data_IF_116074470878
#
_entry.id   IF_116074470878
#
_cell.length_a   1.000
_cell.length_b   1.000
_cell.length_c   1.000
_cell.angle_alpha   90.00
_cell.angle_beta   90.00
_cell.angle_gamma   90.00
#
_symmetry.space_group_name_H-M   'P 1'
#
loop_
_entity.id
_entity.type
_entity.pdbx_description
1 polymer ?
#
# COMPACT_ATOMS: atom_id res chain seq x y z
N UNK A 1 -2.82 -12.56 4.52
CA UNK A 1 -2.03 -11.48 5.51
C UNK A 1 -2.84 -9.93 5.32
N UNK A 2 -2.77 -9.25 5.79
CA UNK A 2 -3.49 -7.94 6.29
C UNK A 2 -2.67 -6.92 5.19
N UNK A 3 -3.15 -6.30 4.52
CA UNK A 3 -2.43 -5.16 4.14
C UNK A 3 -1.35 -4.28 4.57
N UNK A 4 -0.36 -4.06 4.04
CA UNK A 4 0.79 -3.05 4.81
C UNK A 4 -0.02 -1.76 5.20
N UNK A 5 -0.61 -1.08 4.71
CA UNK A 5 -0.94 0.04 5.19
C UNK A 5 -2.63 0.20 5.08
N UNK A 6 -2.99 0.94 5.52
CA UNK A 6 -4.62 1.50 5.37
C UNK A 6 -5.21 2.08 3.62
N UNK A 7 -5.84 1.48 3.43
CA UNK A 7 -5.93 1.70 2.09
C UNK A 7 -7.80 2.12 2.13
N UNK A 8 -8.19 2.85 1.39
CA UNK A 8 -9.42 3.43 1.40
C UNK A 8 -10.47 2.31 0.22
N UNK A 9 -11.30 1.60 0.81
CA UNK A 9 -12.32 0.55 0.21
C UNK A 9 -11.42 -0.35 0.00
N UNK A 10 -10.51 -0.98 0.86
CA UNK A 10 -9.82 -1.98 0.90
C UNK A 10 -10.34 -3.34 1.14
N UNK A 11 -10.39 -4.12 0.51
CA UNK A 11 -11.27 -5.43 0.44
C UNK A 11 -11.17 -6.61 1.46
N UNK A 12 -10.45 -6.06 2.46
CA UNK A 12 -10.08 -6.79 3.50
C UNK A 12 -11.06 -7.64 4.28
N UNK A 13 -12.21 -6.95 4.80
CA UNK A 13 -13.89 -7.53 4.84
C UNK A 13 -13.92 -8.42 4.35
N UNK A 14 -13.92 -7.97 3.00
CA UNK A 14 -14.70 -9.46 1.91
C UNK A 14 -14.40 -10.41 1.63
N UNK A 15 -12.51 -10.71 2.18
CA UNK A 15 -12.26 -11.71 1.54
C UNK A 15 -12.74 -12.88 1.46
N UNK A 16 -13.16 -13.22 3.01
CA UNK A 16 -14.09 -14.43 3.00
C UNK A 16 -14.95 -14.47 1.64
N UNK A 17 -15.77 -14.17 1.43
CA UNK A 17 -16.64 -13.88 0.17
C UNK A 17 -16.13 -13.80 -0.85
N UNK A 18 -15.08 -13.37 -1.62
CA UNK A 18 -14.28 -13.03 -2.77
C UNK A 18 -13.15 -14.35 -2.90
N UNK A 19 -12.51 -14.75 -1.71
CA UNK A 19 -11.78 -15.50 -2.33
C UNK A 19 -12.24 -17.44 -2.53
N UNK A 20 -13.50 -17.96 -1.67
CA UNK A 20 -14.10 -18.86 -2.57
C UNK A 20 -14.57 -18.62 -4.31
N UNK A 21 -15.00 -17.05 -4.37
CA UNK A 21 -15.22 -17.36 -5.57
C UNK A 21 -14.50 -17.32 -6.80
N UNK A 22 -12.57 -17.15 -7.29
CA UNK A 22 -11.97 -16.96 -7.52
C UNK A 22 -11.96 -18.40 -8.69
N UNK A 23 -11.78 -18.42 -9.52
CA UNK A 23 -11.59 -19.68 -10.61
C UNK A 23 -10.04 -19.99 -10.36
N UNK A 24 -9.53 -21.02 -10.82
CA UNK A 24 -8.06 -21.40 -11.69
C UNK A 24 -7.38 -20.78 -12.00
N UNK A 25 -6.34 -19.95 -11.86
CA UNK A 25 -5.38 -19.22 -12.58
C UNK A 25 -3.82 -19.10 -12.13
N UNK A 26 -3.17 -19.05 -12.91
CA UNK A 26 -1.78 -18.72 -12.91
C UNK A 26 -1.48 -17.81 -12.42
N UNK A 27 -1.86 -16.50 -12.62
CA UNK A 27 -1.77 -15.36 -12.13
C UNK A 27 -2.50 -14.90 -12.05
N UNK A 28 -2.16 -13.75 -10.68
CA UNK A 28 -3.33 -12.67 -10.27
C UNK A 28 -2.90 -11.33 -10.72
N UNK A 29 -3.83 -10.69 -11.56
CA UNK A 29 -3.33 -9.79 -12.04
C UNK A 29 -4.43 -8.47 -10.93
N UNK A 30 -3.79 -7.46 -10.35
CA UNK A 30 -4.75 -6.52 -9.73
C UNK A 30 -4.21 -4.75 -10.61
N UNK A 31 -5.43 -4.44 -11.62
CA UNK A 31 -4.59 -3.11 -12.20
C UNK A 31 -4.89 -1.63 -11.27
N UNK A 32 -5.32 -1.76 -10.20
CA UNK A 32 -6.14 -1.21 -9.19
C UNK A 32 -5.51 -2.22 -8.14
N UNK A 33 -4.65 -1.93 -7.55
CA UNK A 33 -3.99 -2.99 -6.32
C UNK A 33 -4.26 -2.31 -5.14
N UNK A 34 -4.40 -1.04 -5.05
CA UNK A 34 -4.39 -0.09 -3.63
C UNK A 34 -3.75 -1.11 -2.89
N UNK A 35 -4.75 -1.76 -1.39
CA UNK A 35 -3.64 -2.05 -0.52
C UNK A 35 -3.68 -3.49 -0.57
N UNK A 36 -3.90 -4.27 -1.89
CA UNK A 36 -3.67 -5.32 -2.36
C UNK A 36 -4.03 -6.55 -1.51
N UNK A 37 -5.03 -6.55 -0.70
CA UNK A 37 -5.95 -7.50 0.24
C UNK A 37 -6.34 -9.14 -0.28
N UNK A 38 -6.51 -8.72 -1.79
CA UNK A 38 -7.16 -10.09 -2.38
C UNK A 38 -5.60 -10.56 -2.81
N UNK A 39 -4.59 -10.32 -3.24
CA UNK A 39 -3.52 -10.79 -3.45
C UNK A 39 -2.48 -11.24 -2.88
N UNK A 40 -2.47 -10.22 -1.65
CA UNK A 40 -2.09 -10.95 -0.42
C UNK A 40 -2.51 -12.31 0.32
N UNK A 41 -3.42 -12.77 0.22
CA UNK A 41 -4.17 -14.06 0.13
C UNK A 41 -4.78 -15.14 -0.47
N UNK A 42 -3.27 -14.64 -1.76
CA UNK A 42 -3.15 -15.92 -2.93
C UNK A 42 -1.65 -16.08 -2.80
N UNK A 43 -1.07 -17.68 -2.85
CA UNK A 43 -0.24 -18.41 -3.27
C UNK A 43 0.14 -18.24 -3.88
N UNK A 44 0.03 -17.70 -5.08
CA UNK A 44 0.11 -17.39 -6.43
C UNK A 44 1.07 -16.71 -7.07
N UNK A 45 1.31 -16.73 -8.48
CA UNK A 45 2.29 -15.44 -9.40
C UNK A 45 1.50 -13.83 -8.62
N UNK A 46 1.95 -12.90 -8.76
CA UNK A 46 0.94 -11.50 -8.54
C UNK A 46 1.87 -10.48 -9.62
N UNK A 47 0.73 -9.63 -10.18
CA UNK A 47 0.92 -8.08 -10.75
C UNK A 47 0.57 -7.09 -10.07
N UNK A 48 1.09 -6.92 -8.90
CA UNK A 48 0.20 -5.12 -8.53
C UNK A 48 0.51 -4.27 -9.39
N UNK A 49 -0.79 -3.23 -9.77
CA UNK A 49 -0.16 -1.90 -10.36
C UNK A 49 -1.41 -1.16 -9.92
N UNK A 50 -0.47 0.28 -9.68
CA UNK A 50 -1.51 1.56 -9.23
C UNK A 50 -0.75 2.61 -10.01
N UNK A 51 -1.57 3.77 -9.84
CA UNK A 51 -1.64 4.69 -10.14
C UNK A 51 -0.84 5.49 -9.09
N UNK A 52 -0.75 5.15 -8.08
CA UNK A 52 -0.37 6.13 -6.65
C UNK A 52 1.12 5.99 -6.06
N UNK A 53 2.08 6.60 -7.13
CA UNK A 53 3.45 6.79 -7.22
C UNK A 53 3.87 6.23 -5.42
N UNK A 54 3.89 6.63 -4.34
CA UNK A 54 4.06 6.26 -2.99
C UNK A 54 4.00 4.71 -2.73
N UNK A 55 2.33 4.39 -2.85
CA UNK A 55 2.26 2.90 -2.80
C UNK A 55 3.18 2.15 -3.95
N UNK A 56 3.54 2.39 -4.37
CA UNK A 56 4.28 1.62 -5.72
C UNK A 56 5.85 1.68 -5.23
N UNK A 57 6.41 2.81 -5.09
CA UNK A 57 7.53 2.59 -4.26
C UNK A 57 7.35 1.90 -2.69
N UNK A 58 6.60 2.28 -2.13
CA UNK A 58 6.61 1.00 -0.84
C UNK A 58 6.20 -0.05 -1.05
N UNK A 59 5.75 -0.68 -2.29
CA UNK A 59 5.80 -1.79 -2.72
C UNK A 59 7.37 -2.76 -2.71
N UNK A 60 7.94 -1.62 -3.96
CA UNK A 60 9.27 -2.33 -4.65
C UNK A 60 10.32 -2.29 -3.65
N UNK A 61 9.98 -1.12 -2.45
CA UNK A 61 11.21 -1.21 -1.37
C UNK A 61 10.96 -2.80 -0.20
N UNK A 62 9.43 -3.05 -0.28
CA UNK A 62 9.02 -3.88 0.82
C UNK A 62 9.89 -5.81 -0.86
N UNK A 63 9.67 -5.59 -1.42
CA UNK A 63 9.88 -6.37 -2.60
C UNK A 63 11.87 -6.84 -2.77
N UNK A 64 12.50 -5.62 -2.27
CA UNK A 64 13.99 -5.65 -2.33
C UNK A 64 14.92 -5.40 -1.40
N UNK A 65 15.83 -5.93 -0.85
CA UNK A 65 16.62 -5.83 0.11
C UNK A 65 16.24 -4.69 1.25
N UNK A 66 16.08 -3.56 0.29
CA UNK A 66 15.41 -2.15 1.16
C UNK A 66 14.62 -2.29 2.23
N UNK A 67 13.70 -3.78 2.18
CA UNK A 67 12.81 -4.29 2.97
C UNK A 67 13.57 -3.84 4.63
N UNK A 68 14.78 -4.66 4.88
CA UNK A 68 15.19 -4.26 6.06
C UNK A 68 15.45 -3.51 6.63
N UNK A 69 15.84 -2.12 5.72
CA UNK A 69 16.02 -1.23 5.95
C UNK A 69 15.06 -0.28 6.41
N UNK A 70 13.87 -0.44 6.37
CA UNK A 70 12.71 -0.58 5.80
C UNK A 70 11.71 -0.58 7.21
N UNK A 71 11.87 -1.82 7.89
CA UNK A 71 12.32 -2.81 8.89
C UNK A 71 12.70 -1.79 10.28
N UNK A 72 13.63 -1.48 10.16
CA UNK A 72 14.74 -0.83 10.96
C UNK A 72 14.36 0.66 11.17
N UNK A 73 13.71 1.26 10.15
CA UNK A 73 13.50 2.76 10.10
C UNK A 73 11.92 2.76 10.45
N UNK A 74 10.64 1.54 10.84
CA UNK A 74 9.92 1.48 11.59
C UNK A 74 9.47 1.62 12.43
N UNK A 75 10.74 0.39 13.00
CA UNK A 75 10.58 -0.19 14.43
C UNK A 75 10.65 0.82 15.99
N UNK A 76 11.28 1.95 15.55
CA UNK A 76 11.25 3.15 16.84
C UNK A 76 9.72 3.63 16.96
N UNK A 77 8.91 3.56 15.78
CA UNK A 77 7.52 3.68 15.50
C UNK A 77 6.63 3.26 17.04
N UNK A 78 6.91 2.19 17.11
CA UNK A 78 6.41 1.24 17.87
C UNK A 78 6.05 1.62 19.51
N UNK A 79 7.18 2.22 19.93
CA UNK A 79 7.14 2.79 20.96
C UNK A 79 7.12 3.86 21.79
N UNK A 80 6.56 5.06 20.51
CA UNK A 80 6.51 6.17 20.67
C UNK A 80 4.97 6.81 21.29
N UNK A 81 5.09 7.41 21.87
CA UNK A 81 3.55 8.11 22.85
C UNK A 81 3.01 9.24 21.62
N UNK A 82 1.82 9.59 22.05
CA UNK A 82 1.13 9.86 21.38
C UNK A 82 1.67 11.48 20.64
N UNK A 83 2.70 12.02 21.49
CA UNK A 83 3.13 13.33 21.02
C UNK A 83 3.97 13.74 20.36
N UNK A 84 4.63 12.30 20.20
CA UNK A 84 6.10 12.24 19.45
C UNK A 84 5.53 11.55 18.04
N UNK A 85 4.19 10.59 17.97
CA UNK A 85 3.65 10.08 16.69
C UNK A 85 2.95 11.21 16.13
N UNK A 86 2.18 12.04 16.67
CA UNK A 86 1.96 13.59 16.44
C UNK A 86 3.36 14.01 15.54
N UNK A 87 4.30 14.61 15.90
CA UNK A 87 5.52 15.06 15.27
C UNK A 87 5.83 14.09 14.39
N UNK A 88 6.33 12.58 14.30
CA UNK A 88 6.97 12.10 13.45
C UNK A 88 5.56 11.94 11.78
N UNK A 89 4.02 11.79 12.34
CA UNK A 89 3.48 11.95 11.96
C UNK A 89 3.48 13.48 10.69
N UNK A 90 3.75 14.55 11.12
CA UNK A 90 3.66 15.75 10.41
C UNK A 90 5.57 15.85 9.41
N UNK A 91 6.12 15.62 10.39
CA UNK A 91 7.37 15.16 9.28
C UNK A 91 7.37 14.30 8.22
N UNK A 92 6.47 13.47 8.64
CA UNK A 92 6.57 12.45 7.31
C UNK A 92 5.49 12.90 6.01
N UNK A 93 4.36 13.61 6.76
CA UNK A 93 4.21 14.47 5.38
C UNK A 93 4.37 15.69 4.74
N UNK A 94 5.36 16.28 5.40
CA UNK A 94 6.34 17.16 4.88
C UNK A 94 6.88 16.31 3.99
N UNK A 95 7.26 15.17 4.25
CA UNK A 95 8.39 14.41 3.09
C UNK A 95 7.53 14.17 1.92
N UNK A 96 6.34 13.69 2.07
CA UNK A 96 5.33 13.06 1.14
C UNK A 96 4.89 14.52 -0.01
N UNK A 97 4.44 15.90 0.73
CA UNK A 97 4.50 16.50 -0.05
C UNK A 97 6.02 17.50 -0.91
N UNK A 98 6.93 17.38 -0.25
CA UNK A 98 7.77 18.13 -0.44
C UNK A 98 9.27 17.56 -1.37
N UNK A 99 9.10 16.33 -1.31
CA UNK A 99 10.31 15.26 -1.66
C UNK A 99 10.10 14.53 -3.08
N UNK A 100 10.96 14.09 -3.38
CA UNK A 100 11.24 12.89 -4.43
C UNK A 100 10.75 11.56 -4.18
N UNK A 101 10.27 11.04 -5.06
CA UNK A 101 9.21 9.27 -4.30
C UNK A 101 10.21 8.80 -4.49
N UNK A 102 11.42 8.40 -3.46
CA UNK A 102 11.93 7.36 -3.86
C UNK A 102 12.72 6.86 -2.64
N UNK A 103 12.36 5.54 -2.17
CA UNK A 103 13.54 4.75 -1.82
C UNK A 103 12.42 4.56 0.12
N UNK A 104 13.48 4.17 0.76
CA UNK A 104 13.40 4.15 2.34
C UNK A 104 12.84 5.34 2.72
N UNK A 105 13.61 6.01 2.91
CA UNK A 105 12.69 7.45 3.52
C UNK A 105 11.22 7.71 3.17
N UNK A 106 11.12 7.61 2.18
CA UNK A 106 9.68 7.73 1.01
C UNK A 106 8.91 6.39 1.80
N UNK A 107 9.07 5.39 1.82
CA UNK A 107 8.20 4.92 2.16
C UNK A 107 7.77 4.21 3.45
N UNK A 108 8.55 4.29 4.28
CA UNK A 108 8.70 4.64 5.61
C UNK A 108 7.32 5.88 6.49
N UNK A 109 8.08 7.20 5.61
CA UNK A 109 7.11 8.49 5.32
C UNK A 109 5.27 7.84 5.31
N UNK A 110 5.47 7.35 3.79
CA UNK A 110 3.97 6.37 2.98
C UNK A 110 3.32 5.97 4.45
N UNK A 111 3.97 4.78 5.02
CA UNK A 111 3.57 3.89 6.14
C UNK A 111 2.76 4.93 7.06
N UNK A 112 3.83 5.79 7.82
CA UNK A 112 3.23 6.82 8.88
C UNK A 112 2.09 7.42 8.87
N UNK A 113 2.15 8.47 7.53
CA UNK A 113 0.52 9.12 7.00
C UNK A 113 -0.33 8.35 6.73
N UNK A 114 0.05 6.73 6.12
CA UNK A 114 -1.33 5.64 5.76
C UNK A 114 -2.05 5.57 7.04
N UNK A 115 -0.82 5.16 8.31
CA UNK A 115 -1.49 4.50 9.45
C UNK A 115 -2.04 5.73 10.28
N UNK A 116 -1.42 6.87 10.34
CA UNK A 116 -1.40 7.89 11.90
C UNK A 116 -2.74 8.81 11.19
N UNK A 117 -2.81 9.13 9.77
CA UNK A 117 -3.86 10.03 9.47
C UNK A 117 -5.62 9.41 10.01
N UNK A 118 -6.28 10.76 10.08
CA UNK A 118 -7.57 10.85 10.96
C UNK A 118 -8.36 9.84 9.88
N UNK A 119 -9.13 8.74 10.03
CA UNK A 119 -9.93 7.71 9.76
C UNK A 119 -8.95 6.87 8.52
N UNK A 120 -8.32 7.06 8.26
CA UNK A 120 -7.05 6.29 7.18
C UNK A 120 -7.54 7.01 5.71
N UNK A 121 -8.16 7.87 6.06
CA UNK A 121 -8.85 8.90 4.66
C UNK A 121 -7.33 9.23 3.76
N UNK A 122 -7.82 9.72 2.42
CA UNK A 122 -6.65 9.71 1.40
C UNK A 122 -7.18 10.69 0.77
N UNK A 123 -6.67 12.14 0.85
CA UNK A 123 -7.35 13.29 0.52
C UNK A 123 -6.07 14.58 0.29
N UNK A 124 -6.47 15.03 -1.13
CA UNK A 124 -5.16 16.07 -1.58
C UNK A 124 -5.85 17.12 -1.46
N UNK A 125 -5.12 18.46 -1.67
CA UNK A 125 -5.95 19.33 -1.91
C UNK A 125 -5.55 19.90 -3.61
N UNK A 126 -6.01 20.92 -3.87
CA UNK A 126 -5.59 21.91 -4.62
C UNK A 126 -4.55 22.21 -5.70
N UNK A 127 -3.81 21.88 -4.82
CA UNK A 127 -2.15 21.98 -5.25
C UNK A 127 -1.60 20.46 -5.39
N UNK A 128 -2.32 19.35 -4.69
CA UNK A 128 -1.64 17.78 -4.61
C UNK A 128 -1.17 17.55 -3.72
N UNK A 129 -0.61 18.26 -2.50
CA UNK A 129 -0.65 18.12 -1.38
C UNK A 129 -1.68 17.21 -0.09
N UNK A 130 -0.78 15.95 -0.15
CA UNK A 130 -2.26 15.29 1.35
C UNK A 130 -2.13 16.29 2.29
N UNK A 131 -3.13 16.13 2.51
CA UNK A 131 -3.77 17.54 3.43
C UNK A 131 -4.69 16.96 4.74
N UNK A 132 -4.50 15.48 4.92
CA UNK A 132 -5.66 14.83 5.82
C UNK A 132 -4.68 15.10 7.66
N UNK A 133 -5.15 15.19 8.77
CA UNK A 133 -4.54 15.77 9.81
C UNK A 133 -3.99 14.78 10.39
N UNK A 134 -3.46 14.52 11.77
CA UNK A 134 -3.41 13.48 12.17
C UNK A 134 -4.73 12.89 13.10
N UNK A 135 -4.69 11.46 13.24
CA UNK A 135 -5.98 10.94 13.75
C UNK A 135 -5.72 10.83 15.02
N UNK A 136 -4.73 11.46 16.01
CA UNK A 136 -4.73 11.07 17.28
C UNK A 136 -4.82 9.75 18.27
N UNK A 137 -3.69 9.09 17.11
CA UNK A 137 -3.81 7.71 17.49
C UNK A 137 -2.71 7.50 18.96
N UNK A 138 -2.77 6.78 20.28
CA UNK A 138 -2.48 6.75 20.82
C UNK A 138 -0.79 5.31 20.56
N UNK A 139 -0.91 4.88 19.73
CA UNK A 139 -0.07 3.57 19.56
C UNK A 139 0.43 3.79 18.27
N UNK A 140 1.04 3.78 17.74
CA UNK A 140 1.63 2.95 16.17
C UNK A 140 1.46 1.61 15.93
N UNK A 141 0.62 1.27 14.73
CA UNK A 141 0.48 -0.35 14.78
C UNK A 141 0.91 -0.14 12.32
N UNK A 142 1.86 -1.27 12.30
CA UNK A 142 1.57 -1.25 11.15
C UNK A 142 1.79 -3.50 10.99
N UNK A 143 1.78 -3.31 9.35
CA UNK A 143 0.77 -5.00 9.47
C UNK A 143 2.28 -5.58 8.63
N UNK A 144 3.19 -5.10 8.30
CA UNK A 144 4.91 -5.34 7.65
C UNK A 144 5.34 -6.54 8.18
N UNK A 145 5.68 -7.32 7.38
CA UNK A 145 6.13 -8.70 7.84
C UNK A 145 7.09 -9.16 6.98
N UNK A 146 7.56 -10.54 6.97
CA UNK A 146 8.78 -11.24 6.16
C UNK A 146 7.60 -11.76 5.49
N UNK A 147 6.92 -12.21 5.61
CA UNK A 147 5.44 -12.37 4.39
C UNK A 147 5.32 -11.47 3.44
N UNK A 148 5.10 -10.52 3.71
CA UNK A 148 5.01 -9.69 2.53
C UNK A 148 6.16 -9.57 2.25
N UNK A 149 7.61 -9.14 2.24
CA UNK A 149 8.44 -9.16 1.63
C UNK A 149 8.79 -10.30 0.28
N UNK A 150 8.57 -11.76 0.94
CA UNK A 150 8.34 -12.84 0.07
C UNK A 150 7.38 -13.31 -0.53
N UNK A 151 6.65 -12.45 -0.56
CA UNK A 151 5.27 -12.42 -1.56
C UNK A 151 5.88 -11.50 -2.79
N UNK A 152 6.21 -9.98 -1.91
CA UNK A 152 6.40 -8.95 -3.35
C UNK A 152 7.59 -9.44 -4.10
N UNK A 153 9.08 -10.20 -3.40
CA UNK A 153 10.33 -10.55 -3.97
C UNK A 153 9.78 -11.15 -5.33
N UNK A 154 8.42 -11.88 -5.49
CA UNK A 154 8.36 -12.98 -6.68
C UNK A 154 7.26 -11.82 -7.56
N UNK A 155 6.38 -10.56 -7.52
CA UNK A 155 6.02 -9.98 -7.72
C UNK A 155 6.30 -9.26 -8.78
N UNK A 156 5.31 -8.83 -10.03
CA UNK A 156 5.58 -7.81 -10.67
C UNK A 156 5.14 -6.46 -10.32
N UNK A 157 5.55 -5.28 -9.83
CA UNK A 157 5.36 -4.38 -9.49
C UNK A 157 5.01 -2.92 -10.49
N UNK A 158 3.96 -2.31 -10.88
CA UNK A 158 4.66 -1.78 -12.02
C UNK A 158 3.30 -0.28 -11.47
N UNK A 159 4.00 0.50 -12.27
CA UNK A 159 3.46 2.23 -11.70
C UNK A 159 3.14 2.53 -13.39
N UNK A 160 1.75 2.06 -13.78
CA UNK A 160 1.09 2.46 -15.35
C UNK A 160 -0.48 2.75 -14.90
N UNK A 161 -0.70 2.81 -16.28
CA UNK A 161 -2.13 3.10 -16.89
C UNK A 161 -3.18 1.37 -15.69
N UNK A 162 -4.04 1.44 -15.64
CA UNK A 162 -4.69 0.12 -15.89
C UNK A 162 -5.04 -0.69 -16.85
N UNK A 163 -5.14 0.78 -17.90
CA UNK A 163 -5.54 -0.42 -18.72
C UNK A 163 -4.46 -0.98 -19.48
N UNK A 164 -3.38 -0.14 -19.45
CA UNK A 164 -2.16 -1.14 -20.13
C UNK A 164 -1.61 -2.48 -19.73
N UNK A 165 -1.93 -1.94 -17.85
CA UNK A 165 -1.81 -3.80 -17.42
C UNK A 165 -3.22 -4.82 -18.05
N UNK A 166 -4.56 -4.11 -18.14
CA UNK A 166 -5.67 -5.30 -18.93
C UNK A 166 -5.12 -5.79 -20.50
N UNK A 167 -4.50 -4.94 -21.36
CA UNK A 167 -4.09 -4.87 -22.94
C UNK A 167 -3.09 -6.36 -22.44
N UNK A 168 -2.29 -5.89 -21.61
CA UNK A 168 -0.98 -6.96 -21.21
C UNK A 168 -1.21 -7.76 -21.06
N UNK A 169 -2.27 -8.15 -20.01
CA UNK A 169 -2.81 -9.34 -19.57
C UNK A 169 -2.48 -10.72 -20.72
N UNK A 170 -2.36 -11.87 -20.15
CA UNK A 170 -2.45 -13.14 -20.92
C UNK A 170 -3.39 -14.07 -20.66
N UNK A 171 -3.51 -14.95 -21.74
CA UNK A 171 -4.32 -16.49 -20.78
C UNK A 171 -3.76 -16.69 -19.93
N UNK A 172 -4.33 -17.46 -19.03
CA UNK A 172 -3.97 -18.00 -17.37
C UNK A 172 -4.03 -17.12 -16.25
N UNK A 173 -4.23 -15.22 -16.67
CA UNK A 173 -4.14 -14.75 -15.68
C UNK A 173 -5.42 -14.38 -15.60
N UNK A 174 -5.47 -13.59 -14.20
CA UNK A 174 -6.79 -13.50 -13.96
C UNK A 174 -7.18 -12.18 -13.00
N UNK A 175 -7.59 -11.45 -13.38
CA UNK A 175 -7.85 -9.62 -13.36
C UNK A 175 -9.08 -9.81 -12.26
N UNK A 176 -8.46 -8.74 -11.10
CA UNK A 176 -9.52 -8.26 -10.00
C UNK A 176 -9.27 -7.29 -10.23
N UNK A 177 -10.20 -6.77 -11.03
CA UNK A 177 -10.76 -4.96 -11.26
C UNK A 177 -11.35 -4.75 -10.20
N UNK A 178 -10.91 -3.73 -8.91
CA UNK A 178 -12.09 -2.54 -8.50
C UNK A 178 -11.16 -1.26 -8.22
N UNK A 179 -11.79 -0.51 -9.08
CA UNK A 179 -11.60 0.62 -9.44
C UNK A 179 -11.94 1.12 -8.98
N UNK A 180 -11.81 3.07 -8.36
CA UNK A 180 -12.03 3.88 -7.93
C UNK A 180 -14.20 4.10 -7.98
N UNK A 181 -14.67 3.96 -7.00
CA UNK A 181 -15.77 4.66 -7.39
C UNK A 181 -15.94 6.15 -7.45
N UNK A 182 -16.56 6.62 -8.69
CA UNK A 182 -17.01 8.14 -8.64
C UNK A 182 -17.54 8.46 -8.07
N UNK A 183 -17.23 9.61 -7.00
CA UNK A 183 -18.62 10.12 -6.05
C UNK A 183 -19.64 11.08 -6.99
N UNK A 184 -20.58 9.98 -6.75
CA UNK A 184 -21.98 10.97 -7.58
C UNK A 184 -22.29 12.51 -6.83
#
# INVERSE_FOLDING_TARGET
>A
MKPIVKYQGGKTKELKRIVPLLPEYTRMVEPFAGGAAVAFNQEKDMWLNDINTSLINLYRVVASDMYYDLQGAIAPLYSMEHDDLSREFYEARDVINNSCVDGVLWAKSYIVVRQLCYSGMERYNSSGAFNVPFGHYKKFACYLSQGHHDLLSGATVTLSSAVDVINDSVEGDFLFIDPPYMDR
#
